data_IF_597470409463
#
_entry.id   IF_597470409463
#
_cell.length_a   1.000
_cell.length_b   1.000
_cell.length_c   1.000
_cell.angle_alpha   90.00
_cell.angle_beta   90.00
_cell.angle_gamma   90.00
#
_symmetry.space_group_name_H-M   'P 1'
#
loop_
_entity.id
_entity.type
_entity.pdbx_description
1 polymer ?
#
# COMPACT_ATOMS: atom_id res chain seq x y z
N UNK A 1 -11.52 -23.39 -6.28
CA UNK A 1 -11.22 -23.16 -7.33
C UNK A 1 -9.77 -24.19 -7.47
N UNK A 2 -9.42 -24.31 -8.35
CA UNK A 2 -9.51 -25.87 -8.73
C UNK A 2 -7.78 -25.32 -9.41
N UNK A 3 -6.54 -25.59 -8.56
CA UNK A 3 -5.41 -25.63 -9.80
C UNK A 3 -5.22 -26.47 -10.66
N UNK A 4 -4.64 -26.52 -11.70
CA UNK A 4 -4.70 -27.07 -12.64
C UNK A 4 -3.08 -27.11 -13.16
N UNK A 5 -2.84 -27.23 -14.68
CA UNK A 5 -1.48 -27.10 -14.98
C UNK A 5 -0.37 -26.14 -14.76
N UNK A 6 0.84 -26.31 -14.68
CA UNK A 6 1.92 -25.03 -14.97
C UNK A 6 2.26 -24.61 -15.67
N UNK A 7 1.72 -23.50 -15.85
CA UNK A 7 2.04 -22.37 -17.08
C UNK A 7 3.24 -22.03 -17.24
N UNK A 8 4.32 -21.41 -15.78
CA UNK A 8 5.44 -20.96 -16.22
C UNK A 8 6.04 -20.86 -14.81
N UNK A 9 6.92 -21.75 -14.64
CA UNK A 9 8.55 -21.89 -13.41
C UNK A 9 9.49 -20.21 -13.47
N UNK A 10 9.36 -19.22 -12.77
CA UNK A 10 10.06 -18.43 -12.56
C UNK A 10 11.48 -18.98 -11.44
N UNK A 11 12.27 -17.89 -11.47
CA UNK A 11 13.25 -17.53 -10.25
C UNK A 11 12.55 -17.76 -8.71
N UNK A 12 11.56 -17.42 -8.69
CA UNK A 12 10.94 -16.86 -7.15
C UNK A 12 9.41 -17.75 -7.27
N UNK A 13 8.12 -17.83 -8.34
CA UNK A 13 7.07 -18.15 -8.05
C UNK A 13 7.38 -19.19 -9.40
N UNK A 14 5.65 -20.18 -9.40
CA UNK A 14 5.40 -20.93 -10.62
C UNK A 14 4.07 -20.36 -10.31
N UNK A 15 3.49 -20.40 -11.80
CA UNK A 15 2.09 -19.84 -12.26
C UNK A 15 1.63 -21.21 -12.88
N UNK A 16 0.40 -21.12 -12.04
CA UNK A 16 -0.69 -22.26 -12.77
C UNK A 16 -1.81 -21.93 -13.21
N UNK A 17 -2.30 -22.66 -14.19
CA UNK A 17 -3.62 -22.67 -14.55
C UNK A 17 -5.04 -23.00 -13.89
N UNK A 18 -5.96 -22.15 -14.16
CA UNK A 18 -7.34 -22.32 -12.91
C UNK A 18 -8.41 -23.09 -13.99
N UNK A 19 -9.49 -23.60 -13.16
CA UNK A 19 -11.03 -23.66 -14.07
C UNK A 19 -11.36 -22.46 -13.89
N UNK A 20 -11.04 -21.67 -14.11
CA UNK A 20 -11.71 -19.91 -14.57
C UNK A 20 -10.54 -19.55 -15.51
N UNK A 21 -11.15 -19.36 -16.84
CA UNK A 21 -10.41 -18.86 -18.02
C UNK A 21 -9.75 -17.28 -17.51
N UNK A 22 -8.55 -17.15 -17.55
CA UNK A 22 -8.08 -16.06 -17.79
C UNK A 22 -7.77 -15.85 -16.12
N UNK A 23 -7.84 -16.51 -14.93
CA UNK A 23 -7.46 -16.51 -13.53
C UNK A 23 -6.15 -17.71 -14.00
N UNK A 24 -5.25 -16.47 -12.81
CA UNK A 24 -4.40 -17.78 -12.40
C UNK A 24 -3.59 -17.91 -11.18
N UNK A 25 -3.45 -18.78 -10.59
CA UNK A 25 -2.21 -18.80 -9.29
C UNK A 25 -0.89 -19.16 -9.45
N UNK A 26 -0.38 -17.81 -8.65
CA UNK A 26 1.00 -17.75 -8.21
C UNK A 26 1.41 -18.13 -7.13
N UNK A 27 2.43 -19.81 -7.19
CA UNK A 27 2.64 -20.08 -5.96
C UNK A 27 3.96 -19.46 -5.45
N UNK A 28 4.55 -19.01 -4.45
CA UNK A 28 5.66 -18.64 -3.64
C UNK A 28 6.41 -19.11 -3.44
N UNK A 29 7.96 -19.40 -3.64
CA UNK A 29 8.79 -20.57 -3.39
C UNK A 29 9.67 -19.38 -2.44
N UNK A 30 10.10 -20.34 -1.45
CA UNK A 30 11.28 -20.39 -0.61
C UNK A 30 12.78 -19.70 -1.27
N UNK A 31 13.15 -20.15 -2.32
CA UNK A 31 13.91 -20.05 -3.27
C UNK A 31 14.58 -18.57 -3.49
N UNK A 32 15.84 -18.44 -2.85
CA UNK A 32 16.10 -17.04 -3.20
C UNK A 32 17.19 -17.12 -4.23
N UNK A 33 17.26 -16.17 -5.18
CA UNK A 33 18.73 -15.81 -6.17
C UNK A 33 18.61 -14.11 -5.77
N UNK A 34 20.36 -14.08 -6.07
CA UNK A 34 20.91 -12.49 -5.99
C UNK A 34 22.06 -12.49 -7.04
N UNK A 35 22.53 -11.19 -7.58
CA UNK A 35 23.10 -11.28 -8.70
C UNK A 35 23.01 -12.17 -9.92
N UNK A 36 21.60 -11.69 -10.58
CA UNK A 36 21.50 -12.59 -11.53
C UNK A 36 21.00 -14.12 -11.86
N UNK A 37 21.19 -14.66 -10.40
CA UNK A 37 21.09 -15.52 -10.31
C UNK A 37 22.43 -16.57 -10.06
N UNK A 38 23.91 -15.74 -9.58
CA UNK A 38 24.90 -16.16 -9.22
C UNK A 38 25.14 -16.75 -7.62
N UNK A 39 24.10 -16.28 -7.38
CA UNK A 39 24.03 -16.65 -5.58
C UNK A 39 22.43 -16.93 -5.82
N UNK A 40 22.15 -18.68 -5.20
CA UNK A 40 21.05 -19.05 -4.75
C UNK A 40 21.02 -19.40 -3.37
N UNK A 41 20.12 -19.45 -2.74
CA UNK A 41 19.96 -20.26 -1.46
C UNK A 41 18.25 -20.26 -1.01
N UNK A 42 18.02 -20.66 0.35
CA UNK A 42 16.84 -21.13 0.64
C UNK A 42 16.55 -20.48 1.85
N UNK A 43 15.42 -19.10 1.89
CA UNK A 43 14.90 -18.53 3.00
C UNK A 43 13.44 -19.57 3.14
N UNK A 44 13.82 -19.86 4.45
CA UNK A 44 12.23 -20.35 5.14
C UNK A 44 11.19 -19.48 5.06
N UNK A 45 10.07 -19.78 4.56
CA UNK A 45 8.84 -18.76 4.74
C UNK A 45 9.02 -17.73 3.79
N UNK A 46 10.11 -17.74 3.31
CA UNK A 46 9.86 -16.73 2.06
C UNK A 46 8.82 -16.48 1.09
N UNK A 47 8.34 -17.66 1.08
CA UNK A 47 7.17 -17.76 -0.10
C UNK A 47 6.16 -17.65 0.71
N UNK A 48 5.47 -17.92 1.81
CA UNK A 48 4.92 -17.09 2.59
C UNK A 48 4.85 -16.09 2.43
N UNK A 49 5.65 -15.27 3.06
CA UNK A 49 5.95 -13.74 3.71
C UNK A 49 5.16 -12.57 2.08
N UNK A 50 6.23 -13.30 0.68
CA UNK A 50 6.22 -12.29 -0.24
C UNK A 50 4.37 -12.63 -0.77
N UNK A 51 3.98 -13.73 -0.69
CA UNK A 51 2.50 -14.20 -0.79
C UNK A 51 1.69 -13.34 -0.26
N UNK A 52 1.49 -13.02 0.83
CA UNK A 52 1.10 -12.77 2.37
C UNK A 52 1.05 -11.01 1.85
N UNK A 53 2.53 -10.63 1.94
CA UNK A 53 2.69 -9.04 2.02
C UNK A 53 2.33 -8.64 0.22
N UNK A 54 2.11 -9.50 -0.69
CA UNK A 54 1.84 -9.14 -1.89
C UNK A 54 0.29 -8.99 -1.82
N UNK A 55 -0.76 -9.93 -1.29
CA UNK A 55 -2.00 -9.59 -0.68
C UNK A 55 -2.38 -8.47 -0.43
N UNK A 56 -1.99 -8.08 0.86
CA UNK A 56 -1.41 -7.12 1.70
C UNK A 56 -1.75 -5.49 0.72
N UNK A 57 -0.35 -5.85 0.21
CA UNK A 57 -0.07 -4.18 -0.37
C UNK A 57 -1.11 -4.25 -2.23
N UNK A 58 -1.61 -4.87 -2.42
CA UNK A 58 -2.30 -5.04 -3.62
C UNK A 58 -3.75 -4.55 -2.88
N UNK A 59 -4.47 -5.42 -2.05
CA UNK A 59 -5.64 -5.15 -1.34
C UNK A 59 -5.23 -3.42 -0.79
N UNK A 60 -4.68 -2.97 -0.40
CA UNK A 60 -4.07 -1.59 0.21
C UNK A 60 -3.98 -0.39 -1.02
N UNK A 61 -3.37 -0.66 -2.10
CA UNK A 61 -3.23 0.08 -3.08
C UNK A 61 -4.48 -0.01 -3.73
N UNK A 62 -5.23 -0.65 -3.96
CA UNK A 62 -6.94 -1.22 -4.71
C UNK A 62 -7.70 -0.49 -4.12
N UNK A 63 -7.69 -0.34 -2.55
CA UNK A 63 -8.77 0.53 -1.97
C UNK A 63 -8.01 2.27 -2.10
N UNK A 64 -6.87 2.35 -2.33
CA UNK A 64 -6.68 3.84 -2.90
C UNK A 64 -6.56 4.08 -4.39
N UNK A 65 -7.50 3.35 -5.08
CA UNK A 65 -7.71 3.47 -6.44
C UNK A 65 -6.56 2.75 -8.03
N UNK A 66 -5.23 2.38 -7.39
CA UNK A 66 -4.54 1.60 -7.97
C UNK A 66 -5.27 0.15 -8.49
N UNK A 67 -5.39 0.03 -9.87
CA UNK A 67 -5.49 -1.44 -10.45
C UNK A 67 -4.68 -2.24 -10.87
N UNK A 68 -5.09 -3.27 -10.50
CA UNK A 68 -3.72 -4.52 -10.03
C UNK A 68 -4.79 -6.16 -10.44
N UNK A 69 -3.62 -6.94 -10.97
CA UNK A 69 -3.99 -7.89 -11.41
C UNK A 69 -5.10 -9.33 -10.12
N UNK A 70 -4.74 -8.24 -8.78
CA UNK A 70 -4.78 -8.99 -7.92
C UNK A 70 -6.33 -9.86 -7.29
N UNK A 71 -6.48 -11.08 -7.23
CA UNK A 71 -8.05 -11.43 -6.85
C UNK A 71 -8.05 -11.61 -5.31
N UNK A 72 -7.16 -12.27 -4.89
CA UNK A 72 -6.85 -12.68 -3.39
C UNK A 72 -5.82 -13.75 -3.02
N UNK A 73 -5.98 -13.92 -1.66
CA UNK A 73 -4.72 -14.68 -1.09
C UNK A 73 -6.06 -16.23 -1.14
N UNK A 74 -5.11 -17.24 -2.01
CA UNK A 74 -5.87 -18.66 -1.80
C UNK A 74 -4.84 -19.60 -0.18
N UNK A 75 -3.53 -19.45 -0.25
CA UNK A 75 -3.19 -19.81 1.22
C UNK A 75 -2.23 -19.34 1.42
N UNK A 76 -1.01 -19.54 2.56
CA UNK A 76 -0.29 -18.96 2.48
C UNK A 76 0.86 -18.44 2.04
N UNK A 77 1.15 -19.31 0.74
CA UNK A 77 2.15 -18.85 -0.57
C UNK A 77 1.85 -18.73 -1.20
N UNK A 78 -0.20 -18.90 -2.16
CA UNK A 78 -0.67 -18.68 -2.94
C UNK A 78 -1.26 -17.59 -3.08
N UNK A 79 -1.39 -16.89 -4.28
CA UNK A 79 -2.27 -15.82 -4.64
C UNK A 79 -2.72 -16.60 -5.68
N UNK A 80 -4.38 -15.60 -6.18
CA UNK A 80 -4.57 -15.71 -7.21
C UNK A 80 -5.04 -14.65 -7.93
N UNK A 81 -4.65 -14.27 -9.16
CA UNK A 81 -4.60 -13.11 -10.30
C UNK A 81 -5.19 -13.19 -11.24
N UNK A 82 -5.42 -12.46 -12.34
CA UNK A 82 -5.53 -12.44 -13.79
C UNK A 82 -4.42 -12.51 -14.26
N UNK A 83 -4.52 -13.40 -15.38
CA UNK A 83 -3.46 -13.46 -16.65
C UNK A 83 -3.40 -12.03 -16.99
N UNK A 84 -2.34 -11.44 -17.01
CA UNK A 84 -1.43 -10.23 -17.98
C UNK A 84 -1.01 -11.28 -19.16
N UNK A 85 -0.60 -10.28 -20.13
CA UNK A 85 0.57 -9.93 -21.25
C UNK A 85 0.98 -8.89 -20.51
N UNK A 86 2.54 -9.73 -20.19
CA UNK A 86 3.35 -9.04 -19.05
C UNK A 86 4.22 -7.56 -19.96
N UNK A 87 4.25 -6.03 -20.04
CA UNK A 87 5.14 -5.74 -20.68
C UNK A 87 6.87 -5.86 -20.18
N UNK A 88 8.14 -6.00 -21.08
CA UNK A 88 9.03 -6.67 -20.42
C UNK A 88 9.95 -5.59 -20.09
N UNK A 89 9.28 -4.37 -19.08
CA UNK A 89 9.96 -3.31 -18.47
C UNK A 89 10.06 -3.16 -16.93
N UNK A 90 10.96 -2.98 -16.64
CA UNK A 90 10.63 -3.21 -15.03
C UNK A 90 11.34 -1.57 -14.71
N UNK A 91 9.93 -1.09 -13.90
CA UNK A 91 9.53 0.29 -13.44
C UNK A 91 10.02 0.32 -11.85
N UNK A 92 11.29 1.09 -11.86
CA UNK A 92 11.96 1.56 -10.62
C UNK A 92 12.15 2.16 -9.91
N UNK A 93 10.92 2.74 -8.62
CA UNK A 93 11.20 4.03 -8.12
C UNK A 93 11.61 3.94 -6.82
N UNK A 94 12.77 5.28 -6.95
CA UNK A 94 13.91 5.47 -5.76
C UNK A 94 13.63 6.62 -4.73
N UNK A 95 13.62 6.77 -3.79
CA UNK A 95 13.07 7.43 -2.85
C UNK A 95 14.63 7.88 -1.93
N UNK A 96 15.56 6.79 -1.98
CA UNK A 96 16.95 7.21 -1.18
C UNK A 96 18.03 6.73 -2.56
N UNK A 97 19.33 6.78 -2.11
CA UNK A 97 20.52 6.50 -2.66
C UNK A 97 20.25 4.77 -2.54
N UNK A 98 20.57 3.60 -2.79
CA UNK A 98 20.79 2.26 -2.30
C UNK A 98 21.15 1.63 -3.84
N UNK A 99 21.19 0.05 -4.16
CA UNK A 99 21.86 -0.65 -4.58
C UNK A 99 22.45 0.00 -6.04
N UNK A 100 21.93 -0.43 -7.00
CA UNK A 100 22.32 0.11 -8.31
C UNK A 100 22.84 1.29 -8.75
N UNK A 101 21.87 2.17 -8.27
CA UNK A 101 21.75 3.46 -7.99
C UNK A 101 23.12 4.39 -7.76
N UNK A 102 23.35 3.86 -5.93
CA UNK A 102 24.48 4.49 -5.38
C UNK A 102 25.95 3.87 -5.89
N UNK A 103 25.60 2.86 -6.42
CA UNK A 103 27.17 1.87 -7.35
C UNK A 103 27.36 2.86 -8.19
N UNK A 104 26.27 3.07 -8.97
CA UNK A 104 26.34 3.54 -10.78
C UNK A 104 26.67 5.12 -10.86
N UNK A 105 25.97 6.22 -9.46
CA UNK A 105 26.66 7.58 -9.57
C UNK A 105 27.32 7.95 -8.48
N UNK A 106 27.82 7.12 -7.76
CA UNK A 106 28.17 7.43 -6.61
C UNK A 106 27.72 7.96 -5.25
N UNK A 107 26.89 7.92 -5.45
CA UNK A 107 25.77 8.29 -4.20
C UNK A 107 26.25 7.86 -2.91
N UNK A 108 26.60 8.03 -1.40
CA UNK A 108 26.16 7.96 -0.53
C UNK A 108 25.60 6.92 -0.14
N UNK A 109 25.25 5.86 0.32
CA UNK A 109 24.02 4.88 0.17
C UNK A 109 23.03 5.33 1.54
N UNK A 110 21.76 5.32 0.96
CA UNK A 110 20.87 6.51 2.75
C UNK A 110 21.09 7.90 2.11
N UNK A 111 21.35 8.05 0.94
CA UNK A 111 21.28 9.98 0.82
C UNK A 111 19.95 9.87 -0.27
N UNK A 112 19.14 10.82 0.44
CA UNK A 112 17.40 11.04 0.07
C UNK A 112 17.14 12.15 -1.08
N UNK A 113 16.47 11.34 -1.83
CA UNK A 113 16.16 12.07 -3.41
C UNK A 113 15.41 12.86 -3.08
N UNK A 114 15.88 14.63 -3.73
CA UNK A 114 15.55 15.81 -3.82
C UNK A 114 14.02 15.17 -4.06
N UNK A 115 13.73 14.46 -4.78
CA UNK A 115 12.20 13.86 -5.56
C UNK A 115 12.62 12.83 -5.98
N UNK A 116 11.36 11.52 -5.71
CA UNK A 116 11.65 10.49 -6.41
C UNK A 116 12.30 10.20 -8.19
N UNK A 117 12.76 9.33 -8.04
CA UNK A 117 13.20 8.88 -9.02
C UNK A 117 12.85 7.87 -9.81
N UNK A 118 12.46 7.88 -11.60
CA UNK A 118 12.04 6.53 -11.76
C UNK A 118 13.13 6.09 -13.18
N UNK A 119 13.43 4.93 -12.68
CA UNK A 119 14.45 4.23 -13.66
C UNK A 119 13.41 3.02 -14.19
N UNK A 120 13.92 2.91 -16.00
CA UNK A 120 13.29 1.71 -16.64
C UNK A 120 14.46 0.86 -16.75
N UNK A 121 14.18 -0.54 -16.15
CA UNK A 121 15.28 -1.47 -17.26
C UNK A 121 14.07 -2.87 -17.86
N UNK A 122 15.49 -3.18 -18.99
CA UNK A 122 14.85 -4.38 -19.73
C UNK A 122 14.76 -5.97 -19.02
N UNK A 123 13.46 -6.37 -18.65
CA UNK A 123 13.52 -7.65 -18.20
C UNK A 123 13.95 -8.71 -18.84
N UNK A 124 15.46 -8.82 -19.06
CA UNK A 124 16.25 -9.82 -19.71
C UNK A 124 17.37 -10.30 -18.79
N UNK A 125 16.71 -11.60 -18.52
CA UNK A 125 17.77 -12.69 -17.86
C UNK A 125 19.30 -12.82 -18.28
N UNK A 126 19.07 -12.98 -19.53
CA UNK A 126 20.60 -13.55 -20.60
C UNK A 126 20.88 -11.99 -20.75
N UNK A 127 20.59 -10.29 -20.47
CA UNK A 127 21.23 -9.35 -20.58
C UNK A 127 21.60 -8.87 -19.25
N UNK A 128 21.63 -9.31 -18.35
CA UNK A 128 21.11 -9.11 -16.75
C UNK A 128 20.42 -7.89 -16.65
N UNK A 129 19.01 -7.78 -17.01
CA UNK A 129 18.15 -6.51 -17.01
C UNK A 129 18.91 -5.31 -16.76
N UNK A 130 19.38 -4.68 -18.47
CA UNK A 130 20.13 -3.52 -18.62
C UNK A 130 19.17 -2.25 -18.51
N UNK A 131 20.18 -1.15 -18.07
CA UNK A 131 18.75 0.23 -17.74
C UNK A 131 18.55 0.50 -19.01
N UNK A 132 17.49 1.02 -18.80
CA UNK A 132 17.13 1.65 -20.18
C UNK A 132 16.29 3.26 -20.53
N UNK A 133 16.93 3.96 -21.15
CA UNK A 133 16.52 4.83 -21.85
C UNK A 133 14.68 5.02 -22.46
N UNK A 134 14.23 5.79 -22.47
CA UNK A 134 13.00 5.75 -23.04
C UNK A 134 12.80 5.62 -24.56
N UNK A 135 13.94 5.61 -25.11
CA UNK A 135 13.99 5.83 -26.69
C UNK A 135 14.84 4.66 -26.79
N UNK A 136 15.22 3.37 -25.92
CA UNK A 136 15.75 1.87 -26.09
C UNK A 136 14.15 1.82 -26.02
N UNK A 137 13.06 2.16 -24.95
CA UNK A 137 11.99 1.41 -24.96
C UNK A 137 10.87 1.82 -26.52
N UNK A 138 11.43 2.32 -26.99
CA UNK A 138 10.69 2.83 -27.91
C UNK A 138 11.29 1.91 -29.52
N UNK A 139 12.52 2.23 -29.82
CA UNK A 139 13.56 1.33 -30.51
C UNK A 139 13.06 -0.71 -30.80
N UNK A 140 12.78 -1.07 -29.27
CA UNK A 140 12.63 -1.93 -29.04
C UNK A 140 11.19 -2.88 -29.30
N UNK A 141 10.44 -1.29 -29.25
CA UNK A 141 8.60 -1.89 -29.46
C UNK A 141 8.54 -2.38 -28.07
N UNK A 142 9.08 -2.35 -26.96
CA UNK A 142 8.25 -2.80 -25.56
C UNK A 142 7.63 -2.23 -25.31
N UNK A 143 7.10 -1.04 -25.12
CA UNK A 143 6.12 -0.73 -24.71
C UNK A 143 5.37 0.87 -25.80
N UNK A 144 4.49 1.37 -25.88
CA UNK A 144 3.97 3.22 -26.47
C UNK A 144 4.68 4.07 -24.90
N UNK A 145 4.71 5.17 -26.18
CA UNK A 145 4.88 6.26 -24.86
C UNK A 145 4.01 6.45 -24.19
N UNK A 146 2.48 6.67 -24.63
CA UNK A 146 1.25 6.30 -23.64
C UNK A 146 1.25 5.55 -22.81
N UNK A 147 1.38 3.89 -22.83
CA UNK A 147 1.66 3.18 -21.51
C UNK A 147 2.90 3.24 -21.08
N UNK A 148 4.28 3.84 -21.65
CA UNK A 148 5.32 4.10 -20.46
C UNK A 148 5.15 5.46 -19.70
N UNK A 149 4.24 6.47 -20.30
CA UNK A 149 3.58 7.56 -19.08
C UNK A 149 2.57 6.96 -17.95
N UNK A 150 1.56 6.18 -18.50
CA UNK A 150 0.89 6.16 -17.49
C UNK A 150 1.76 4.42 -16.46
N UNK A 151 2.74 3.96 -17.12
CA UNK A 151 3.12 3.08 -15.87
C UNK A 151 3.78 3.91 -14.98
N UNK A 152 4.38 4.89 -15.26
CA UNK A 152 5.17 6.33 -14.54
C UNK A 152 4.52 6.82 -13.69
N UNK A 153 3.27 6.86 -13.98
CA UNK A 153 2.43 7.78 -13.57
C UNK A 153 2.15 7.13 -12.34
N UNK A 154 1.22 5.52 -12.86
CA UNK A 154 0.97 4.62 -11.53
C UNK A 154 1.85 4.36 -10.70
N UNK A 155 3.46 4.03 -11.24
CA UNK A 155 4.37 3.94 -10.18
C UNK A 155 4.34 5.15 -9.15
N UNK A 156 4.52 6.07 -9.45
CA UNK A 156 5.00 7.30 -8.62
C UNK A 156 3.62 7.83 -7.61
N UNK A 157 2.60 7.38 -8.07
CA UNK A 157 1.63 7.26 -7.74
C UNK A 157 1.16 6.29 -6.39
N UNK A 158 1.87 4.91 -6.71
CA UNK A 158 2.16 3.72 -5.55
C UNK A 158 2.92 4.13 -4.58
N UNK A 159 4.07 5.01 -4.95
CA UNK A 159 4.99 5.72 -4.18
C UNK A 159 4.29 6.54 -2.94
N UNK A 160 3.37 7.63 -3.23
CA UNK A 160 2.75 8.57 -2.52
C UNK A 160 1.70 7.46 -1.93
N UNK A 161 1.09 6.31 -1.91
CA UNK A 161 0.55 5.37 -1.09
C UNK A 161 1.30 4.59 -0.09
N UNK A 162 1.96 4.40 -0.80
CA UNK A 162 3.24 3.36 0.13
C UNK A 162 3.93 3.78 1.23
N UNK A 163 4.92 4.98 1.19
CA UNK A 163 5.62 5.73 1.75
C UNK A 163 4.76 5.69 2.97
N UNK A 164 3.82 6.54 2.90
CA UNK A 164 3.41 6.92 4.71
C UNK A 164 2.81 5.25 5.00
N UNK A 165 2.37 4.58 4.29
CA UNK A 165 1.96 3.50 4.58
C UNK A 165 3.07 2.51 5.83
N UNK A 166 4.33 2.48 4.79
CA UNK A 166 5.69 1.76 5.40
C UNK A 166 5.98 2.55 6.46
N UNK A 167 6.00 3.90 6.61
CA UNK A 167 6.38 5.17 7.90
C UNK A 167 5.35 4.97 8.53
N UNK A 168 4.02 4.83 8.81
CA UNK A 168 3.32 4.33 9.98
C UNK A 168 3.95 2.74 10.48
N UNK A 169 4.40 2.34 9.56
CA UNK A 169 4.95 0.91 10.35
C UNK A 169 6.38 1.01 10.61
N UNK A 170 7.05 1.88 11.09
CA UNK A 170 8.56 2.35 11.14
C UNK A 170 9.56 1.92 10.38
N UNK A 171 9.06 1.89 9.21
CA UNK A 171 9.62 1.14 7.70
C UNK A 171 10.09 2.11 7.28
N UNK A 172 11.04 2.83 6.61
CA UNK A 172 11.47 3.61 5.51
C UNK A 172 11.56 3.14 4.51
N UNK A 173 10.34 2.94 3.23
CA UNK A 173 10.91 2.43 1.64
C UNK A 173 11.75 3.15 0.81
N UNK A 174 12.62 2.28 0.47
CA UNK A 174 13.97 3.32 0.00
C UNK A 174 13.73 3.12 -1.58
N UNK A 175 13.68 2.18 -1.93
CA UNK A 175 13.17 1.97 -3.27
C UNK A 175 12.19 1.03 -3.57
N UNK A 176 11.77 0.65 -4.74
CA UNK A 176 10.83 -0.45 -5.03
C UNK A 176 11.21 -0.66 -6.63
N UNK A 177 10.37 -2.37 -7.05
CA UNK A 177 10.24 -2.43 -8.43
C UNK A 177 9.23 -2.87 -8.41
N UNK A 178 8.08 -2.66 -9.77
CA UNK A 178 7.02 -3.17 -10.23
C UNK A 178 7.25 -3.33 -11.37
N UNK A 179 6.50 -4.40 -12.01
CA UNK A 179 5.72 -4.81 -13.29
C UNK A 179 5.00 -4.69 -13.71
N UNK A 180 4.19 -4.22 -15.20
CA UNK A 180 3.15 -3.93 -15.40
C UNK A 180 2.35 -4.99 -16.57
N UNK A 181 1.27 -5.54 -16.95
CA UNK A 181 1.04 -6.16 -18.33
C UNK A 181 -0.35 -5.70 -18.60
N UNK A 182 -0.92 -5.99 -19.97
CA UNK A 182 -1.97 -5.83 -20.20
C UNK A 182 -3.12 -6.76 -19.88
N UNK A 183 -4.44 -6.29 -19.97
CA UNK A 183 -5.45 -7.80 -19.82
C UNK A 183 -6.56 -6.58 -20.81
N UNK A 184 -7.31 -7.32 -21.67
CA UNK A 184 -8.13 -6.79 -22.32
C UNK A 184 -7.81 -5.30 -23.10
N UNK A 185 -6.54 -4.68 -23.27
CA UNK A 185 -5.89 -3.55 -23.27
C UNK A 185 -5.79 -2.80 -21.86
N UNK A 186 -6.56 -2.78 -20.92
CA UNK A 186 -6.30 -2.21 -20.32
C UNK A 186 -4.92 -2.90 -19.07
N UNK A 187 -4.44 -1.56 -18.86
CA UNK A 187 -2.67 -1.97 -18.25
C UNK A 187 -3.01 -1.82 -16.73
N UNK A 188 -2.68 -2.83 -16.19
CA UNK A 188 -2.75 -3.36 -14.92
C UNK A 188 -1.14 -3.55 -13.93
N UNK A 189 -1.38 -3.13 -12.71
CA UNK A 189 -0.30 -3.43 -11.75
C UNK A 189 -0.32 -4.86 -11.73
N UNK A 190 1.01 -5.66 -11.80
CA UNK A 190 0.86 -6.96 -11.65
C UNK A 190 1.97 -7.46 -10.79
N UNK A 191 2.54 -8.88 -11.07
CA UNK A 191 3.55 -9.28 -10.42
C UNK A 191 4.01 -9.61 -8.91
N UNK A 192 4.59 -9.03 -7.68
CA UNK A 192 4.12 -9.13 -6.88
C UNK A 192 5.01 -7.75 -6.24
N UNK A 193 4.37 -7.50 -4.76
CA UNK A 193 5.13 -5.97 -4.01
C UNK A 193 5.48 -6.84 -2.38
N UNK A 194 7.38 -7.21 -2.71
CA UNK A 194 7.40 -7.84 -1.07
C UNK A 194 8.54 -7.60 -1.04
N UNK A 195 9.49 -8.48 0.21
CA UNK A 195 11.00 -7.61 0.38
C UNK A 195 11.78 -7.76 -0.71
N UNK A 196 11.23 -8.99 -1.25
CA UNK A 196 12.23 -9.42 -2.61
C UNK A 196 12.25 -8.01 -3.33
N UNK A 197 11.32 -7.56 -3.72
CA UNK A 197 11.40 -6.11 -4.90
C UNK A 197 11.24 -4.91 -4.72
N UNK A 198 11.38 -4.84 -3.53
CA UNK A 198 11.30 -3.60 -2.63
C UNK A 198 12.62 -3.40 -1.61
N UNK A 199 13.29 -2.47 -1.54
CA UNK A 199 14.07 -2.08 -0.07
C UNK A 199 13.49 -1.43 0.95
N UNK A 200 13.55 -1.63 1.94
CA UNK A 200 13.00 -1.36 3.42
C UNK A 200 14.32 -1.10 4.33
N UNK A 201 14.20 -0.53 5.50
CA UNK A 201 15.01 0.34 6.49
C UNK A 201 13.94 0.06 7.57
N UNK A 202 14.80 -0.70 8.61
CA UNK A 202 14.02 -0.18 10.04
C UNK A 202 13.88 1.35 10.52
N UNK A 203 13.16 1.90 10.60
CA UNK A 203 13.18 3.95 10.81
C UNK A 203 13.87 4.47 11.72
N UNK A 204 13.71 3.59 13.29
CA UNK A 204 14.38 4.05 13.96
C UNK A 204 16.02 3.61 14.54
N UNK A 205 16.57 1.87 13.56
CA UNK A 205 18.05 1.71 13.91
C UNK A 205 18.74 1.63 12.66
N UNK A 206 17.59 1.87 11.61
CA UNK A 206 18.39 1.93 9.80
C UNK A 206 18.89 0.64 9.98
N UNK A 207 18.33 -0.40 10.77
CA UNK A 207 18.81 -2.21 9.78
C UNK A 207 17.95 -2.65 8.12
N UNK A 208 18.71 -3.22 7.92
CA UNK A 208 18.20 -3.56 6.35
C UNK A 208 17.07 -4.34 6.39
N UNK A 209 15.76 -4.48 5.88
CA UNK A 209 14.99 -5.12 6.39
C UNK A 209 14.46 -5.84 5.31
N UNK A 210 14.85 -6.13 4.29
CA UNK A 210 14.65 -6.53 2.95
C UNK A 210 16.01 -7.48 2.13
N UNK A 211 15.45 -7.96 0.98
CA UNK A 211 16.58 -8.96 0.47
C UNK A 211 17.81 -8.15 0.59
N UNK A 212 18.11 -7.59 0.62
CA UNK A 212 19.86 -7.07 0.64
C UNK A 212 20.58 -7.73 2.31
N UNK A 213 19.71 -8.22 3.00
CA UNK A 213 20.48 -8.51 4.06
C UNK A 213 20.62 -10.31 3.28
N UNK A 214 20.08 -10.78 2.23
CA UNK A 214 20.76 -11.94 1.94
C UNK A 214 21.90 -11.80 0.63
N UNK A 215 21.62 -10.68 -0.16
CA UNK A 215 22.49 -10.06 -0.73
C UNK A 215 23.98 -10.12 -0.26
N UNK A 216 23.94 -9.31 0.81
CA UNK A 216 24.91 -9.09 1.07
C UNK A 216 25.89 -9.85 2.59
N UNK A 217 24.55 -10.78 2.83
CA UNK A 217 25.23 -12.12 4.11
C UNK A 217 25.32 -11.41 5.12
N UNK A 218 24.29 -10.63 5.83
CA UNK A 218 24.03 -9.84 6.84
C UNK A 218 23.40 -10.76 7.96
N UNK A 219 23.10 -11.75 7.76
CA UNK A 219 22.60 -13.26 8.68
C UNK A 219 21.01 -12.51 8.54
N UNK A 220 20.23 -13.20 9.69
CA UNK A 220 19.02 -13.53 10.40
C UNK A 220 17.52 -12.91 9.19
N UNK A 221 17.82 -13.63 7.79
CA UNK A 221 16.69 -13.16 6.59
C UNK A 221 15.57 -13.60 7.20
N UNK A 222 15.23 -14.42 7.14
CA UNK A 222 13.87 -15.17 7.99
C UNK A 222 13.41 -14.22 9.32
N UNK A 223 13.86 -14.37 10.45
CA UNK A 223 13.49 -13.31 11.05
C UNK A 223 12.80 -11.98 10.62
N UNK A 224 14.04 -11.47 9.54
CA UNK A 224 13.94 -10.44 9.42
C UNK A 224 12.16 -10.26 8.16
N UNK A 225 12.31 -11.39 7.50
CA UNK A 225 11.16 -11.39 6.80
C UNK A 225 9.79 -11.63 7.71
N UNK A 226 9.80 -12.23 8.17
CA UNK A 226 8.36 -12.56 9.31
C UNK A 226 8.41 -11.06 10.20
N UNK A 227 9.03 -10.51 10.26
CA UNK A 227 9.41 -9.32 10.93
C UNK A 227 8.27 -7.71 10.21
N UNK A 228 8.64 -7.91 9.05
CA UNK A 228 8.22 -7.07 8.08
C UNK A 228 7.29 -7.52 8.25
N UNK A 229 6.96 -8.97 7.95
CA UNK A 229 5.25 -9.35 7.46
C UNK A 229 4.26 -8.79 8.53
N UNK A 230 4.73 -9.20 9.73
CA UNK A 230 4.23 -8.53 11.23
C UNK A 230 4.11 -6.91 11.27
N UNK A 231 4.98 -5.98 10.76
CA UNK A 231 4.50 -5.20 10.54
C UNK A 231 3.48 -4.57 9.48
N UNK A 232 3.66 -5.16 8.41
CA UNK A 232 2.25 -4.89 7.34
C UNK A 232 1.47 -5.59 7.84
N UNK A 233 1.40 -6.45 8.18
CA UNK A 233 -0.14 -7.08 8.93
C UNK A 233 -0.78 -6.36 9.52
N UNK A 234 -0.31 -5.69 10.43
CA UNK A 234 -1.03 -4.57 11.68
C UNK A 234 -1.43 -3.81 11.15
N UNK A 235 -2.65 -3.93 11.44
CA UNK A 235 -3.89 -3.08 11.22
C UNK A 235 -3.85 -1.70 12.41
N UNK A 236 -2.97 -0.80 11.68
CA UNK A 236 -2.90 0.60 12.96
C UNK A 236 -4.36 0.96 13.02
N UNK A 237 -4.91 0.72 14.35
CA UNK A 237 -6.00 1.62 14.56
C UNK A 237 -6.50 2.49 14.24
N UNK A 238 -7.59 2.80 13.32
CA UNK A 238 -7.15 4.52 12.87
C UNK A 238 -8.09 5.08 14.37
N UNK A 239 -7.86 6.44 14.20
CA UNK A 239 -8.68 7.25 14.87
C UNK A 239 -9.84 7.48 15.38
N UNK A 240 -10.16 6.28 16.27
CA UNK A 240 -11.40 6.86 16.46
C UNK A 240 -12.05 8.21 17.15
N UNK A 241 -13.02 8.88 16.73
CA UNK A 241 -13.36 10.38 17.10
C UNK A 241 -14.95 10.10 17.28
N UNK A 242 -15.48 10.52 18.50
CA UNK A 242 -16.97 10.88 18.47
C UNK A 242 -16.78 12.79 17.94
N UNK A 243 -18.02 13.47 17.99
CA UNK A 243 -18.09 14.72 17.67
C UNK A 243 -19.92 14.90 18.12
N UNK A 244 -19.86 15.80 19.04
CA UNK A 244 -21.13 16.07 19.64
C UNK A 244 -21.57 17.62 18.98
N UNK A 245 -22.81 17.50 18.17
CA UNK A 245 -23.20 18.48 17.65
C UNK A 245 -24.36 19.20 18.43
N UNK A 246 -24.35 20.46 18.73
CA UNK A 246 -25.67 21.14 19.73
C UNK A 246 -26.00 22.18 19.45
N UNK A 247 -27.37 22.79 19.40
CA UNK A 247 -27.52 24.07 19.47
C UNK A 247 -27.22 24.82 19.68
N UNK A 248 -26.68 26.28 19.15
CA UNK A 248 -25.87 27.43 20.08
C UNK A 248 -27.18 27.80 21.36
N UNK A 249 -26.18 28.35 22.50
CA UNK A 249 -27.59 28.82 23.59
C UNK A 249 -27.81 29.94 23.04
N UNK A 250 -29.37 30.14 22.92
CA UNK A 250 -30.23 30.84 22.72
C UNK A 250 -30.93 30.78 21.28
N UNK A 251 -30.30 29.49 20.58
CA UNK A 251 -30.86 29.81 19.40
C UNK A 251 -31.72 28.51 19.06
N UNK A 252 -33.29 28.85 18.78
CA UNK A 252 -34.05 27.88 19.21
C UNK A 252 -34.01 26.79 18.11
N UNK A 253 -34.48 25.54 19.07
CA UNK A 253 -34.64 23.71 19.02
C UNK A 253 -35.89 23.56 18.71
N UNK A 254 -36.60 23.68 17.74
CA UNK A 254 -37.99 23.12 17.72
C UNK A 254 -38.42 21.63 17.94
N UNK A 255 -37.27 20.90 17.93
CA UNK A 255 -37.19 19.56 18.09
C UNK A 255 -36.98 19.20 19.65
N UNK A 256 -36.28 19.97 20.47
CA UNK A 256 -36.06 20.09 21.93
C UNK A 256 -37.58 20.57 22.68
N UNK A 257 -38.35 21.34 22.21
CA UNK A 257 -39.58 22.12 22.31
C UNK A 257 -40.25 21.16 22.66
N UNK A 258 -40.47 20.36 21.42
CA UNK A 258 -41.80 19.26 21.34
C UNK A 258 -41.10 18.19 22.20
N UNK A 259 -40.11 17.87 22.04
CA UNK A 259 -39.78 17.10 23.32
C UNK A 259 -39.91 17.10 24.54
N UNK A 260 -40.01 18.32 25.08
CA UNK A 260 -39.90 18.82 26.28
C UNK A 260 -41.61 18.87 26.32
N UNK A 261 -42.18 19.00 25.42
CA UNK A 261 -43.90 19.27 25.69
C UNK A 261 -44.28 17.75 25.93
N UNK A 262 -43.68 16.60 25.28
CA UNK A 262 -43.87 15.44 25.11
C UNK A 262 -43.55 14.92 26.42
N UNK A 263 -42.71 15.04 27.12
CA UNK A 263 -41.97 14.57 28.58
C UNK A 263 -43.09 15.02 29.44
N UNK A 264 -43.12 16.52 29.18
CA UNK A 264 -44.07 16.72 30.74
C UNK A 264 -45.75 16.45 30.46
N UNK A 265 -46.24 16.32 29.24
CA UNK A 265 -47.27 15.59 29.09
C UNK A 265 -47.35 13.83 29.64
N UNK A 266 -46.41 13.49 29.83
CA UNK A 266 -45.72 11.88 30.27
C UNK A 266 -45.98 11.83 31.68
N UNK A 267 -45.94 13.67 32.61
CA UNK A 267 -45.67 13.40 34.05
C UNK A 267 -44.10 13.74 34.22
N UNK A 268 -43.28 13.90 33.79
CA UNK A 268 -42.01 14.38 34.01
C UNK A 268 -41.96 16.10 33.97
N UNK A 269 -42.54 16.64 34.88
CA UNK A 269 -42.67 17.90 35.03
C UNK A 269 -41.20 18.60 35.52
N UNK A 270 -40.49 17.78 36.32
CA UNK A 270 -39.21 18.25 36.71
C UNK A 270 -38.33 18.50 35.53
N UNK A 271 -38.54 18.22 34.24
CA UNK A 271 -37.72 18.74 32.97
C UNK A 271 -38.28 19.99 32.75
N UNK A 272 -36.97 20.95 32.83
CA UNK A 272 -37.19 22.04 32.42
C UNK A 272 -37.07 22.38 31.20
N UNK A 273 -35.71 22.05 30.39
CA UNK A 273 -35.22 22.16 29.37
C UNK A 273 -34.95 21.15 28.34
N UNK A 274 -35.19 20.66 27.02
CA UNK A 274 -34.59 19.62 26.18
C UNK A 274 -34.10 20.67 25.23
N UNK A 275 -32.72 20.17 25.19
CA UNK A 275 -31.62 20.60 23.73
C UNK A 275 -31.64 19.09 23.02
N UNK A 276 -31.98 18.97 21.54
CA UNK A 276 -31.25 17.44 20.10
C UNK A 276 -29.94 18.60 19.62
N UNK A 277 -29.21 17.24 19.88
CA UNK A 277 -27.91 17.38 19.16
C UNK A 277 -27.69 16.58 18.13
N UNK A 278 -26.86 16.17 17.59
CA UNK A 278 -25.83 15.36 16.76
C UNK A 278 -24.88 14.42 17.32
N UNK A 279 -24.76 13.29 17.42
CA UNK A 279 -23.71 12.29 17.87
C UNK A 279 -23.05 11.94 16.64
N UNK A 280 -21.71 12.10 16.16
CA UNK A 280 -21.20 11.80 15.10
C UNK A 280 -20.02 10.87 15.29
N UNK A 281 -19.65 9.88 14.83
CA UNK A 281 -18.58 9.30 15.21
C UNK A 281 -17.66 8.71 13.89
N UNK A 282 -16.81 9.05 14.06
CA UNK A 282 -15.71 8.67 12.72
C UNK A 282 -14.46 7.60 13.06
N UNK A 283 -13.60 7.06 12.14
CA UNK A 283 -12.79 6.55 11.90
C UNK A 283 -11.67 6.96 10.90
N UNK A 284 -11.10 7.43 11.83
CA UNK A 284 -9.74 8.52 10.71
C UNK A 284 -8.86 7.46 10.42
N UNK A 285 -8.33 6.77 9.40
CA UNK A 285 -7.01 5.98 9.08
C UNK A 285 -5.66 7.14 8.26
N UNK A 286 -5.13 6.53 8.16
CA UNK A 286 -3.87 7.34 7.55
C UNK A 286 -3.58 8.85 8.63
N UNK A 287 -4.17 9.29 9.63
CA UNK A 287 -4.05 10.60 9.69
C UNK A 287 -2.57 10.33 11.26
N UNK A 288 -1.88 11.16 11.63
CA UNK A 288 -1.20 11.15 12.50
C UNK A 288 -1.67 11.52 13.94
N UNK A 289 -1.67 11.10 15.00
CA UNK A 289 -2.70 11.06 16.34
C UNK A 289 -2.61 12.73 16.78
N UNK A 290 -1.84 13.06 16.35
CA UNK A 290 -1.22 14.83 17.05
C UNK A 290 -1.91 15.34 15.92
N UNK A 291 -2.41 15.13 14.77
CA UNK A 291 -2.77 16.13 13.48
C UNK A 291 -4.26 15.41 13.47
N UNK A 292 -4.94 14.32 14.28
CA UNK A 292 -6.49 14.12 13.72
C UNK A 292 -7.47 14.67 14.68
N UNK A 293 -7.18 15.45 15.48
CA UNK A 293 -7.97 16.64 16.46
C UNK A 293 -8.04 17.84 15.67
N UNK A 294 -7.26 18.21 14.57
CA UNK A 294 -7.14 19.71 13.63
C UNK A 294 -8.18 19.15 12.16
N UNK A 295 -8.09 18.14 12.09
CA UNK A 295 -8.36 17.33 10.89
C UNK A 295 -10.00 17.19 11.24
N UNK A 296 -10.54 16.82 12.16
CA UNK A 296 -11.99 16.60 12.86
C UNK A 296 -12.26 18.29 12.85
N UNK A 297 -11.46 18.90 13.75
CA UNK A 297 -12.15 20.11 13.62
C UNK A 297 -12.50 20.99 12.42
N UNK A 298 -11.63 20.92 11.17
CA UNK A 298 -12.07 21.55 9.99
C UNK A 298 -13.23 20.93 9.26
N UNK A 299 -13.37 19.52 9.58
CA UNK A 299 -14.76 18.92 9.14
C UNK A 299 -15.56 19.47 9.81
N UNK A 300 -15.83 19.52 10.69
CA UNK A 300 -16.98 20.30 11.69
C UNK A 300 -17.05 21.35 11.39
N UNK A 301 -16.32 22.56 11.26
CA UNK A 301 -16.76 24.06 10.64
C UNK A 301 -17.09 23.91 8.96
N UNK A 302 -16.51 22.78 8.41
CA UNK A 302 -17.19 22.80 7.24
C UNK A 302 -18.15 21.98 6.82
N UNK A 303 -18.50 21.20 7.49
CA UNK A 303 -19.21 20.54 7.01
C UNK A 303 -20.55 19.42 8.29
N UNK A 304 -19.50 19.22 9.35
CA UNK A 304 -20.42 18.16 10.43
C UNK A 304 -20.97 19.19 11.10
N UNK A 305 -20.96 20.29 11.44
CA UNK A 305 -21.86 21.90 12.43
C UNK A 305 -22.02 22.77 11.21
N UNK A 306 -22.89 23.37 12.05
CA UNK A 306 -23.13 24.81 11.36
C UNK A 306 -23.02 25.98 12.13
N UNK A 307 -21.46 26.56 11.83
CA UNK A 307 -21.07 27.05 12.65
C UNK A 307 -21.89 28.63 13.06
N UNK A 308 -22.93 28.96 12.65
CA UNK A 308 -23.57 29.69 12.78
C UNK A 308 -24.76 29.65 13.83
N UNK A 309 -25.06 28.70 14.23
CA UNK A 309 -26.11 28.10 14.79
C UNK A 309 -25.99 26.95 15.56
N UNK A 310 -24.98 25.82 15.81
CA UNK A 310 -24.66 25.17 16.37
C UNK A 310 -22.78 25.55 16.94
N UNK A 311 -22.79 24.78 18.19
CA UNK A 311 -21.66 24.55 18.62
C UNK A 311 -21.26 22.66 18.51
N UNK A 312 -19.70 22.65 18.79
CA UNK A 312 -19.39 21.23 19.04
C UNK A 312 -18.54 20.84 20.00
N UNK A 313 -18.60 19.75 20.10
CA UNK A 313 -17.38 18.78 21.03
C UNK A 313 -17.11 17.27 20.20
N UNK A 314 -15.26 17.41 20.60
CA UNK A 314 -15.06 16.49 19.75
C UNK A 314 -14.25 15.60 20.79
N UNK A 315 -14.09 14.27 20.96
CA UNK A 315 -13.82 13.30 21.54
C UNK A 315 -12.81 12.29 20.76
N UNK A 316 -11.55 12.05 21.30
CA UNK A 316 -10.81 11.02 21.17
C UNK A 316 -11.23 9.92 21.27
N UNK A 317 -11.11 8.98 20.89
CA UNK A 317 -11.38 7.25 21.54
C UNK A 317 -10.01 6.31 21.92
#
# INVERSE_FOLDING_TARGET
MEKRELIYEGKAKKVYATDQPGQVIHEFKDEATAFDGKKRGIIAGKGKVNAMMSDIIFRYLEKHGIKTHHLKLLSENEILTWWLEMIPVEIIVRNYAAGSLAKRLGYPERTEMKAPIVEYYYKNDELGDPMLAREHIRELGLASDEQLDEMTSIALRVNEILRPYFEARGLILADFKLEFGLREGRLLLGDEFSPDVCRLWDAETGEIMDKDRFRRDLGKVEETYAEVLRRVSEEKAGVAVAVYVSPKKGILDPAGQATLGALQSLGYDEVREVRIGKYITLRLEGVEADKAEERVREMCERLLANPIIEDYRVEME
#
